data_IF_172420091855
#
_entry.id   IF_172420091855
#
_cell.length_a   1.000
_cell.length_b   1.000
_cell.length_c   1.000
_cell.angle_alpha   90.00
_cell.angle_beta   90.00
_cell.angle_gamma   90.00
#
_symmetry.space_group_name_H-M   'P 1'
#
loop_
_entity.id
_entity.type
_entity.pdbx_description
1 polymer ?
#
# COMPACT_ATOMS: atom_id res chain seq x y z
N UNK A 1 -42.60 34.00 62.71
CA UNK A 1 -41.56 33.88 62.48
C UNK A 1 -41.19 34.59 61.16
N UNK A 2 -40.98 35.83 60.72
CA UNK A 2 -41.07 36.34 59.11
C UNK A 2 -39.51 36.53 58.63
N UNK A 3 -39.42 35.35 57.67
CA UNK A 3 -38.24 35.29 57.10
C UNK A 3 -38.03 36.39 56.23
N UNK A 4 -36.71 37.14 56.04
CA UNK A 4 -36.34 38.02 55.73
C UNK A 4 -35.76 37.74 53.96
N UNK A 5 -36.39 37.81 53.76
CA UNK A 5 -35.91 37.76 51.95
C UNK A 5 -35.19 38.69 51.54
N UNK A 6 -33.85 38.06 51.76
CA UNK A 6 -32.42 38.98 51.32
C UNK A 6 -32.57 39.03 49.64
N UNK A 7 -32.99 40.38 48.89
CA UNK A 7 -32.38 40.18 47.80
C UNK A 7 -31.18 40.57 47.11
N UNK A 8 -31.12 39.85 45.69
CA UNK A 8 -29.06 39.94 45.42
C UNK A 8 -29.26 41.24 45.20
N UNK A 9 -27.71 41.88 45.12
CA UNK A 9 -27.19 42.68 44.95
C UNK A 9 -26.66 43.13 43.46
N UNK A 10 -26.54 43.88 42.63
CA UNK A 10 -25.83 44.10 41.44
C UNK A 10 -24.93 43.78 40.93
N UNK A 11 -24.24 44.04 42.16
CA UNK A 11 -22.62 43.71 42.32
C UNK A 11 -22.75 41.76 42.10
N UNK A 12 -23.22 41.63 43.14
CA UNK A 12 -23.17 39.86 43.16
C UNK A 12 -23.45 39.47 41.59
N UNK A 13 -24.84 39.96 41.09
CA UNK A 13 -25.01 39.42 40.11
C UNK A 13 -23.84 39.87 38.46
N UNK A 14 -23.40 41.11 38.41
CA UNK A 14 -22.01 41.23 37.52
C UNK A 14 -21.16 40.02 38.32
N UNK A 15 -20.61 39.68 39.20
CA UNK A 15 -19.30 39.04 39.68
C UNK A 15 -19.92 37.61 39.22
N UNK A 16 -21.08 37.03 39.36
CA UNK A 16 -21.65 35.80 38.76
C UNK A 16 -21.39 35.67 37.05
N UNK A 17 -21.55 36.71 36.91
CA UNK A 17 -21.71 36.73 34.67
C UNK A 17 -20.50 37.15 34.70
N UNK A 18 -19.41 37.73 35.33
CA UNK A 18 -18.21 37.60 34.96
C UNK A 18 -17.56 35.98 35.13
N UNK A 19 -17.81 35.46 36.01
CA UNK A 19 -16.94 34.32 36.75
C UNK A 19 -17.93 32.88 35.79
N UNK A 20 -19.03 33.41 35.42
CA UNK A 20 -19.68 32.10 34.38
C UNK A 20 -19.30 32.77 32.92
N UNK A 21 -18.87 34.06 32.36
CA UNK A 21 -17.99 33.95 30.66
C UNK A 21 -16.62 33.38 30.92
N UNK A 22 -15.51 33.93 32.15
CA UNK A 22 -14.24 33.43 32.35
C UNK A 22 -14.88 31.44 32.21
N UNK A 23 -15.27 30.58 32.73
CA UNK A 23 -15.75 29.31 32.75
C UNK A 23 -16.48 28.85 31.45
N UNK A 24 -16.75 29.78 30.43
CA UNK A 24 -17.42 29.36 29.45
C UNK A 24 -16.75 29.63 27.92
N UNK A 25 -15.28 30.61 28.16
CA UNK A 25 -14.10 30.98 27.87
C UNK A 25 -13.43 29.63 27.50
N UNK A 26 -12.86 29.44 28.43
CA UNK A 26 -12.58 28.62 28.94
C UNK A 26 -12.44 27.51 28.20
N UNK A 27 -13.84 26.73 29.12
CA UNK A 27 -14.65 25.20 28.31
C UNK A 27 -15.02 25.65 26.83
N UNK A 28 -15.46 26.66 25.89
CA UNK A 28 -14.93 26.57 24.79
C UNK A 28 -13.55 26.51 23.96
N UNK A 29 -12.49 27.26 24.76
CA UNK A 29 -11.15 26.79 24.45
C UNK A 29 -10.57 25.80 24.23
N UNK A 30 -10.81 24.88 25.23
CA UNK A 30 -10.86 23.19 25.48
C UNK A 30 -10.91 22.25 24.75
N UNK A 31 -12.80 22.75 24.29
CA UNK A 31 -13.33 22.04 23.35
C UNK A 31 -12.64 22.27 22.19
N UNK A 32 -12.29 23.63 21.93
CA UNK A 32 -11.67 23.87 20.44
C UNK A 32 -10.57 23.43 20.02
N UNK A 33 -9.73 23.15 21.50
CA UNK A 33 -8.29 22.66 21.10
C UNK A 33 -8.66 20.70 20.99
N UNK A 34 -9.46 20.13 21.84
CA UNK A 34 -10.00 19.28 21.28
C UNK A 34 -10.40 18.36 20.15
N UNK A 35 -11.21 19.39 19.24
CA UNK A 35 -11.54 18.85 17.82
C UNK A 35 -10.46 19.41 17.05
N UNK A 36 -9.36 19.90 17.55
CA UNK A 36 -8.37 19.90 16.44
C UNK A 36 -7.17 19.14 16.51
N UNK A 37 -7.37 18.22 17.70
CA UNK A 37 -6.38 17.67 17.95
C UNK A 37 -6.88 16.10 17.17
N UNK A 38 -8.21 16.13 17.42
CA UNK A 38 -8.90 14.80 16.69
C UNK A 38 -8.48 14.95 15.30
N UNK A 39 -9.01 16.20 14.48
CA UNK A 39 -8.83 16.09 13.21
C UNK A 39 -6.94 15.83 13.42
N UNK A 40 -5.73 16.33 13.53
CA UNK A 40 -4.98 15.87 13.01
C UNK A 40 -4.71 14.29 13.96
N UNK A 41 -5.34 13.86 15.09
CA UNK A 41 -5.26 12.63 15.04
C UNK A 41 -5.71 11.63 13.78
N UNK A 42 -7.07 11.87 13.26
CA UNK A 42 -7.63 11.43 12.32
C UNK A 42 -6.30 11.04 11.01
N UNK A 43 -5.96 12.38 10.45
CA UNK A 43 -5.19 12.56 9.29
C UNK A 43 -4.12 11.38 9.67
N UNK A 44 -3.26 11.37 10.80
CA UNK A 44 -2.34 10.54 10.79
C UNK A 44 -2.84 8.71 10.84
N UNK A 45 -3.87 8.51 11.60
CA UNK A 45 -4.75 7.53 11.49
C UNK A 45 -5.31 7.14 9.86
N UNK A 46 -5.64 8.09 9.23
CA UNK A 46 -5.89 7.74 7.56
C UNK A 46 -4.97 7.35 6.98
N UNK A 47 -3.84 8.09 7.15
CA UNK A 47 -2.28 7.89 6.52
C UNK A 47 -1.87 6.34 7.01
N UNK A 48 -1.63 6.07 8.07
CA UNK A 48 -1.29 4.48 9.00
C UNK A 48 -2.33 3.77 7.99
N UNK A 49 -3.49 3.56 8.08
CA UNK A 49 -4.35 2.64 7.23
C UNK A 49 -3.69 3.11 5.61
N UNK A 50 -3.56 3.45 4.52
CA UNK A 50 -2.68 3.67 3.55
C UNK A 50 -2.01 2.24 3.80
N UNK A 51 -0.55 3.20 4.82
CA UNK A 51 0.45 2.33 4.69
C UNK A 51 0.21 0.74 4.65
N UNK A 52 -0.44 0.64 5.95
CA UNK A 52 -1.12 -1.05 6.59
C UNK A 52 -1.49 -1.42 5.11
N UNK A 53 -2.18 -0.79 4.71
CA UNK A 53 -3.18 -1.30 3.24
C UNK A 53 -2.48 -1.85 1.75
N UNK A 54 -1.34 -0.82 1.81
CA UNK A 54 -0.90 -0.97 0.67
C UNK A 54 0.40 -2.27 1.02
N UNK A 55 0.94 -2.45 2.25
CA UNK A 55 2.01 -3.48 2.57
C UNK A 55 1.09 -4.83 2.88
N UNK A 56 -0.21 -4.85 2.84
CA UNK A 56 -0.69 -5.82 3.17
C UNK A 56 -1.50 -6.57 1.70
N UNK A 57 -1.74 -5.70 0.55
CA UNK A 57 -1.93 -5.80 -0.49
C UNK A 57 -0.26 -6.51 -1.18
N UNK A 58 0.59 -5.95 -1.11
CA UNK A 58 1.64 -6.66 -1.61
C UNK A 58 2.26 -7.97 -0.81
N UNK A 59 2.05 -7.77 0.28
CA UNK A 59 2.04 -9.49 1.03
C UNK A 59 1.63 -10.44 0.39
N UNK A 60 0.10 -10.13 0.48
CA UNK A 60 -0.79 -11.13 -0.49
C UNK A 60 -0.45 -11.44 -1.65
N UNK A 61 -0.12 -10.41 -2.50
CA UNK A 61 0.35 -11.23 -3.65
C UNK A 61 1.54 -11.58 -4.07
N UNK A 62 2.62 -11.62 -2.90
CA UNK A 62 4.30 -12.22 -3.02
C UNK A 62 3.59 -13.75 -2.36
N UNK A 63 2.78 -13.73 -1.10
CA UNK A 63 2.40 -15.05 -0.86
C UNK A 63 1.80 -15.58 -1.72
N UNK A 64 1.06 -15.43 -2.54
CA UNK A 64 0.60 -16.04 -3.41
C UNK A 64 1.19 -16.05 -5.32
N UNK A 65 2.53 -15.58 -4.79
CA UNK A 65 2.87 -15.97 -6.09
C UNK A 65 3.30 -17.54 -6.28
N UNK A 66 2.44 -17.50 -7.69
CA UNK A 66 2.54 -18.70 -8.46
C UNK A 66 3.72 -18.96 -9.88
N UNK A 67 3.89 -20.19 -10.17
CA UNK A 67 5.03 -20.14 -11.12
C UNK A 67 4.60 -20.43 -12.37
N UNK A 68 3.76 -19.22 -12.59
CA UNK A 68 2.99 -19.37 -14.32
C UNK A 68 3.86 -18.03 -15.07
N UNK A 69 4.69 -18.58 -16.13
CA UNK A 69 4.93 -17.91 -17.50
C UNK A 69 3.31 -17.31 -17.65
N UNK A 70 3.80 -15.92 -18.00
CA UNK A 70 2.99 -15.46 -19.39
C UNK A 70 2.94 -15.21 -20.52
N UNK A 71 2.11 -15.11 -21.60
CA UNK A 71 2.82 -14.95 -23.21
C UNK A 71 3.03 -13.76 -23.04
N UNK A 72 4.18 -13.22 -23.83
CA UNK A 72 4.28 -11.70 -24.20
C UNK A 72 2.85 -11.30 -25.17
N UNK A 73 3.07 -9.58 -25.13
CA UNK A 73 1.49 -9.37 -25.49
C UNK A 73 2.10 -9.67 -27.15
N UNK A 74 3.03 -9.16 -27.39
CA UNK A 74 3.61 -9.29 -28.88
C UNK A 74 4.71 -9.97 -29.05
N UNK A 75 4.49 -10.80 -30.09
CA UNK A 75 5.27 -12.13 -30.98
C UNK A 75 5.00 -13.66 -29.37
N UNK A 76 6.09 -14.58 -30.14
CA UNK A 76 5.67 -15.92 -29.25
C UNK A 76 6.46 -16.33 -28.04
N UNK A 77 6.91 -15.57 -27.89
CA UNK A 77 7.94 -15.42 -26.53
C UNK A 77 7.17 -15.42 -24.97
N UNK A 78 7.86 -15.62 -23.49
CA UNK A 78 7.08 -15.82 -22.86
C UNK A 78 7.74 -14.77 -21.26
N UNK A 79 7.02 -13.88 -21.08
CA UNK A 79 7.33 -13.41 -19.55
C UNK A 79 7.59 -14.29 -18.26
N UNK A 80 8.82 -14.58 -17.65
CA UNK A 80 8.53 -15.14 -16.49
C UNK A 80 7.42 -14.97 -15.23
N UNK A 81 7.25 -15.93 -14.53
CA UNK A 81 6.00 -15.57 -13.50
C UNK A 81 6.48 -14.54 -12.00
N UNK A 82 7.58 -14.21 -12.30
CA UNK A 82 7.90 -13.07 -11.40
C UNK A 82 9.26 -12.04 -12.44
N UNK A 83 8.61 -11.21 -12.81
CA UNK A 83 9.79 -10.04 -13.66
C UNK A 83 9.99 -8.98 -12.19
N UNK A 84 11.02 -8.63 -12.09
CA UNK A 84 11.55 -7.79 -11.33
C UNK A 84 12.98 -7.30 -11.95
N UNK A 85 12.58 -5.55 -11.99
CA UNK A 85 14.20 -5.09 -12.65
C UNK A 85 14.63 -4.27 -11.69
N UNK A 86 15.89 -4.24 -12.00
CA UNK A 86 16.31 -3.42 -11.18
C UNK A 86 17.00 -1.34 -11.26
N UNK A 87 16.48 -1.54 -12.81
CA UNK A 87 16.03 -0.21 -13.09
C UNK A 87 15.39 0.89 -12.44
N UNK A 88 15.12 1.42 -11.23
CA UNK A 88 14.19 2.06 -10.62
C UNK A 88 13.34 3.01 -11.37
N UNK A 89 13.69 3.62 -13.00
CA UNK A 89 13.44 3.93 -14.03
C UNK A 89 11.85 3.50 -15.09
N UNK A 90 12.53 1.94 -14.67
CA UNK A 90 11.64 1.34 -15.81
C UNK A 90 10.57 0.72 -15.05
N UNK A 91 9.29 0.62 -16.23
CA UNK A 91 8.16 0.85 -15.82
C UNK A 91 7.54 -0.34 -16.72
N UNK A 92 6.66 -1.50 -16.07
CA UNK A 92 6.65 -1.65 -14.29
C UNK A 92 8.06 -2.19 -13.68
N UNK A 93 7.68 -1.66 -12.48
CA UNK A 93 8.93 -1.68 -11.76
C UNK A 93 8.94 -3.51 -11.45
N UNK A 94 7.80 -4.20 -11.16
CA UNK A 94 7.76 -5.37 -10.94
C UNK A 94 6.36 -6.14 -11.58
N UNK A 95 6.29 -7.45 -12.13
CA UNK A 95 5.29 -8.04 -12.41
C UNK A 95 5.55 -9.08 -11.88
N UNK A 96 4.38 -10.04 -11.79
CA UNK A 96 3.89 -11.52 -11.21
C UNK A 96 2.73 -11.83 -11.45
N UNK A 97 2.82 -13.36 -11.53
CA UNK A 97 1.25 -14.22 -11.71
C UNK A 97 1.19 -14.81 -10.00
N UNK A 98 -0.27 -14.35 -9.59
CA UNK A 98 -1.07 -14.59 -8.42
C UNK A 98 -1.62 -15.65 -8.38
N UNK A 99 -1.84 -15.81 -7.22
CA UNK A 99 -3.06 -17.12 -7.33
C UNK A 99 -4.47 -16.57 -6.42
N UNK A 100 -5.36 -17.10 -5.89
CA UNK A 100 -6.20 -16.82 -4.95
C UNK A 100 -7.43 -15.99 -5.21
N UNK A 101 -7.09 -15.33 -6.80
CA UNK A 101 -8.42 -14.57 -7.01
C UNK A 101 -9.75 -14.95 -6.64
N UNK A 102 -9.93 -14.74 -5.88
CA UNK A 102 -11.89 -15.38 -5.39
C UNK A 102 -12.54 -14.67 -6.14
N UNK A 103 -13.36 -15.85 -7.10
CA UNK A 103 -14.45 -15.63 -7.36
C UNK A 103 -15.85 -16.00 -6.76
N UNK A 104 -16.27 -15.56 -5.75
CA UNK A 104 -17.33 -15.67 -5.27
C UNK A 104 -18.61 -15.85 -5.96
N UNK A 105 -19.18 -15.02 -7.29
CA UNK A 105 -20.07 -15.35 -7.86
C UNK A 105 -19.85 -15.55 -9.38
N UNK A 106 -18.87 -16.51 -9.34
CA UNK A 106 -18.77 -17.94 -10.53
C UNK A 106 -18.46 -17.34 -11.57
N UNK A 107 -18.41 -15.82 -12.16
CA UNK A 107 -17.83 -15.38 -13.38
C UNK A 107 -16.67 -16.50 -13.88
N UNK A 108 -17.09 -16.60 -15.19
CA UNK A 108 -15.93 -17.20 -16.07
C UNK A 108 -14.72 -16.36 -16.38
N UNK A 109 -13.88 -16.32 -15.24
CA UNK A 109 -12.55 -15.47 -15.26
C UNK A 109 -11.88 -16.88 -14.47
N UNK A 110 -10.41 -16.44 -14.91
CA UNK A 110 -8.93 -17.29 -14.28
C UNK A 110 -9.00 -16.92 -12.98
N UNK A 111 -8.63 -18.28 -12.17
CA UNK A 111 -8.41 -18.19 -10.47
C UNK A 111 -6.49 -17.65 -10.62
N UNK A 112 -6.27 -17.21 -11.70
CA UNK A 112 -4.91 -16.70 -11.40
C UNK A 112 -4.82 -15.31 -12.17
N UNK A 113 -3.76 -14.22 -11.99
CA UNK A 113 -4.00 -12.78 -11.76
C UNK A 113 -2.70 -12.85 -12.18
N UNK A 114 -2.60 -11.65 -13.42
CA UNK A 114 -1.18 -11.14 -13.56
C UNK A 114 -0.94 -9.35 -12.99
N UNK A 115 -0.40 -9.18 -12.18
CA UNK A 115 -0.04 -8.09 -11.32
C UNK A 115 1.36 -7.30 -12.02
N UNK A 116 1.27 -5.77 -11.78
CA UNK A 116 2.18 -5.19 -12.12
C UNK A 116 2.29 -3.91 -11.17
N UNK A 117 3.42 -3.54 -10.97
CA UNK A 117 3.72 -2.38 -9.84
C UNK A 117 4.46 -1.38 -10.49
N UNK A 118 3.76 -0.13 -10.69
CA UNK A 118 4.00 0.98 -11.10
C UNK A 118 5.00 2.26 -10.15
N UNK A 119 5.44 2.93 -10.13
CA UNK A 119 5.90 4.02 -9.83
C UNK A 119 6.32 5.10 -10.51
N UNK A 120 5.24 6.52 -10.24
CA UNK A 120 5.35 7.31 -10.95
C UNK A 120 4.89 8.44 -10.24
N UNK A 121 5.12 9.61 -10.28
CA UNK A 121 4.63 10.94 -9.94
C UNK A 121 4.52 10.61 -8.18
N UNK A 122 5.76 10.36 -7.47
CA UNK A 122 5.33 10.07 -6.38
C UNK A 122 4.15 8.86 -6.15
N UNK A 123 3.99 8.25 -6.59
CA UNK A 123 2.83 7.32 -6.09
C UNK A 123 3.08 5.68 -6.45
N UNK A 124 2.71 5.10 -5.53
CA UNK A 124 2.96 3.54 -6.10
C UNK A 124 1.34 3.08 -6.38
N UNK A 125 1.66 2.70 -7.81
CA UNK A 125 0.46 2.09 -8.15
C UNK A 125 0.58 0.43 -8.59
N UNK A 126 -0.52 0.02 -8.71
CA UNK A 126 -0.61 -1.71 -8.37
C UNK A 126 -1.46 -1.96 -9.77
N UNK A 127 -1.46 -2.37 -10.52
CA UNK A 127 -2.40 -2.64 -11.93
C UNK A 127 -2.77 -4.10 -11.99
N UNK A 128 -3.37 -4.63 -12.68
CA UNK A 128 -3.85 -6.23 -12.82
C UNK A 128 -4.75 -6.01 -13.82
N UNK A 129 -4.45 -7.06 -14.85
CA UNK A 129 -5.13 -7.70 -15.90
C UNK A 129 -6.05 -8.29 -16.02
N UNK A 130 -7.43 -8.61 -16.78
CA UNK A 130 -8.63 -8.90 -16.44
C UNK A 130 -8.47 -10.38 -17.34
N UNK A 131 -7.52 -10.54 -17.87
CA UNK A 131 -7.10 -12.14 -18.56
C UNK A 131 -5.55 -12.38 -17.72
N UNK A 132 -5.44 -13.59 -18.12
CA UNK A 132 -3.94 -14.28 -17.57
C UNK A 132 -3.21 -13.97 -18.61
N UNK A 133 -3.39 -14.12 -19.64
CA UNK A 133 -2.27 -13.86 -21.00
C UNK A 133 -2.88 -12.64 -22.08
N UNK A 134 -2.43 -11.44 -21.52
CA UNK A 134 -2.93 -10.20 -21.63
C UNK A 134 -2.47 -10.14 -23.55
N UNK A 135 -2.98 -9.60 -23.98
CA UNK A 135 -2.68 -8.85 -25.46
C UNK A 135 -2.81 -7.34 -25.76
N UNK A 136 -2.27 -6.62 -26.43
CA UNK A 136 -1.73 -5.39 -26.25
C UNK A 136 -2.99 -4.51 -26.23
N UNK A 137 -3.96 -5.15 -26.17
CA UNK A 137 -5.50 -4.43 -26.32
C UNK A 137 -6.18 -4.59 -24.70
N UNK A 138 -5.24 -5.69 -24.03
CA UNK A 138 -6.10 -6.04 -22.82
C UNK A 138 -6.35 -4.84 -21.80
N UNK A 139 -7.46 -5.02 -21.35
CA UNK A 139 -7.70 -4.01 -20.29
C UNK A 139 -7.25 -4.01 -18.72
N UNK A 140 -6.92 -3.55 -18.22
CA UNK A 140 -5.93 -3.42 -16.71
C UNK A 140 -7.02 -3.13 -16.09
N UNK A 141 -6.97 -3.04 -14.59
CA UNK A 141 -7.47 -2.32 -13.56
C UNK A 141 -6.42 -1.46 -12.58
N UNK A 142 -6.73 -0.14 -12.69
CA UNK A 142 -5.49 0.26 -12.05
C UNK A 142 -5.67 0.26 -10.76
N UNK A 143 -4.81 1.22 -9.59
CA UNK A 143 -5.27 1.41 -8.09
C UNK A 143 -3.92 1.87 -7.59
N UNK A 144 -4.18 2.85 -7.38
CA UNK A 144 -2.56 3.85 -6.54
C UNK A 144 -3.00 3.45 -5.12
N UNK A 145 -2.26 2.53 -4.89
CA UNK A 145 -1.70 2.23 -3.19
C UNK A 145 -1.40 3.26 -2.20
N UNK A 146 -0.27 4.14 -2.80
CA UNK A 146 0.19 4.66 -1.85
C UNK A 146 0.54 6.01 -2.23
N UNK A 147 0.68 7.24 -1.79
CA UNK A 147 0.91 8.45 -2.09
C UNK A 147 1.83 8.87 -1.13
N UNK A 148 2.99 10.29 -1.66
CA UNK A 148 3.79 10.61 -0.84
C UNK A 148 5.26 9.57 -1.25
N UNK A 149 5.84 8.70 -1.89
CA UNK A 149 6.58 7.89 -2.08
C UNK A 149 7.76 8.75 -2.73
N UNK A 150 8.72 8.66 -2.24
CA UNK A 150 10.49 8.94 -2.47
C UNK A 150 11.05 8.08 -3.52
N UNK A 151 10.70 6.87 -3.13
CA UNK A 151 11.52 5.51 -4.00
C UNK A 151 11.13 4.69 -3.16
N UNK A 152 10.59 3.53 -4.46
CA UNK A 152 10.57 2.31 -4.13
C UNK A 152 11.54 1.39 -4.36
N UNK A 153 12.06 0.25 -3.84
CA UNK A 153 13.45 -0.25 -4.41
C UNK A 153 12.50 -2.29 -4.10
N UNK A 154 12.89 -3.00 -4.62
CA UNK A 154 12.76 -4.73 -4.36
C UNK A 154 13.93 -5.27 -4.71
N UNK A 155 14.37 -6.29 -3.44
CA UNK A 155 15.48 -7.28 -3.62
C UNK A 155 14.42 -8.63 -3.30
N UNK A 156 15.01 -9.47 -3.64
CA UNK A 156 14.74 -10.98 -4.05
C UNK A 156 16.09 -12.19 -3.76
N UNK A 157 15.15 -12.85 -3.02
CA UNK A 157 16.13 -13.46 -1.98
C UNK A 157 16.45 -14.96 -2.99
N UNK A 158 17.22 -15.53 -3.39
CA UNK A 158 17.10 -16.83 -4.38
C UNK A 158 17.52 -17.91 -3.31
N UNK A 159 17.50 -18.86 -3.73
CA UNK A 159 17.93 -20.30 -3.22
C UNK A 159 18.80 -20.61 -2.02
N UNK A 160 20.22 -19.80 -2.38
CA UNK A 160 20.95 -19.57 -2.02
C UNK A 160 21.12 -18.63 -0.56
N UNK A 161 20.06 -18.34 -0.59
CA UNK A 161 19.71 -16.86 0.54
C UNK A 161 20.74 -16.09 0.05
N UNK A 162 21.18 -15.40 -1.24
CA UNK A 162 21.67 -14.20 -1.42
C UNK A 162 20.30 -13.11 -2.25
N UNK A 163 20.68 -12.15 -1.83
CA UNK A 163 19.86 -10.45 -2.36
C UNK A 163 20.13 -10.65 -4.03
N UNK A 164 19.10 -10.30 -4.64
CA UNK A 164 19.28 -10.12 -5.99
C UNK A 164 18.08 -8.86 -6.16
N UNK A 165 19.39 -7.97 -6.99
CA UNK A 165 18.25 -6.67 -7.42
C UNK A 165 17.41 -6.50 -8.24
N UNK A 166 17.59 -7.81 -8.98
CA UNK A 166 16.50 -7.66 -10.41
C UNK A 166 16.03 -9.77 -9.97
N UNK A 167 14.68 -9.60 -10.80
CA UNK A 167 14.57 -11.13 -10.87
C UNK A 167 13.35 -11.48 -12.44
N UNK A 168 14.34 -12.27 -12.99
CA UNK A 168 15.05 -13.60 -12.66
C UNK A 168 16.65 -13.29 -12.36
N UNK A 169 17.30 -13.69 -12.01
CA UNK A 169 18.63 -13.18 -11.48
C UNK A 169 19.46 -13.45 -12.63
N UNK A 170 20.61 -12.44 -13.06
CA UNK A 170 21.39 -12.38 -14.20
C UNK A 170 22.44 -13.83 -14.47
N UNK A 171 22.47 -14.63 -13.27
CA UNK A 171 23.22 -15.79 -14.06
C UNK A 171 22.20 -16.77 -14.33
N UNK A 172 21.22 -16.55 -14.37
CA UNK A 172 19.99 -17.62 -15.23
C UNK A 172 19.42 -16.78 -16.49
N UNK A 173 19.84 -15.62 -16.86
CA UNK A 173 19.46 -14.60 -17.92
C UNK A 173 19.54 -15.82 -19.50
N UNK A 174 20.50 -16.42 -19.56
CA UNK A 174 20.96 -16.84 -20.66
C UNK A 174 19.83 -17.81 -21.09
N UNK A 175 19.52 -18.82 -20.15
CA UNK A 175 18.76 -19.68 -20.09
C UNK A 175 16.94 -19.11 -19.84
N UNK A 176 16.74 -18.52 -20.54
CA UNK A 176 15.26 -17.80 -20.35
C UNK A 176 14.64 -18.53 -21.38
N UNK A 177 14.99 -19.06 -22.27
CA UNK A 177 14.16 -19.58 -23.42
C UNK A 177 13.51 -20.96 -22.76
N UNK A 178 14.10 -21.41 -21.71
CA UNK A 178 13.63 -23.20 -20.48
C UNK A 178 12.74 -22.53 -20.21
N UNK A 179 11.61 -23.08 -20.11
CA UNK A 179 9.95 -22.86 -19.53
C UNK A 179 10.49 -22.79 -17.77
N UNK A 180 11.43 -23.99 -17.38
CA UNK A 180 11.80 -24.47 -15.99
C UNK A 180 12.41 -22.71 -15.28
N UNK A 181 13.21 -22.26 -16.65
CA UNK A 181 13.96 -20.66 -15.60
C UNK A 181 12.42 -19.95 -15.26
N UNK A 182 11.60 -19.94 -16.15
CA UNK A 182 10.52 -19.15 -16.42
C UNK A 182 9.80 -18.94 -15.20
N UNK A 183 9.98 -19.83 -14.59
CA UNK A 183 9.20 -20.49 -13.30
C UNK A 183 9.73 -20.49 -11.88
N UNK A 184 10.72 -19.96 -11.80
CA UNK A 184 11.80 -19.48 -10.44
C UNK A 184 10.86 -18.73 -9.85
N UNK A 185 11.01 -18.83 -8.24
CA UNK A 185 10.43 -17.97 -7.69
C UNK A 185 11.43 -17.39 -6.54
N UNK A 186 11.68 -16.58 -5.79
CA UNK A 186 12.49 -16.15 -4.72
C UNK A 186 11.65 -16.80 -3.24
N UNK A 187 12.96 -17.21 -2.65
CA UNK A 187 12.24 -17.70 -1.14
C UNK A 187 11.70 -16.49 -0.77
N UNK A 188 12.43 -15.39 -0.91
CA UNK A 188 11.55 -13.91 -0.07
C UNK A 188 11.94 -12.99 -0.87
N UNK A 189 11.30 -12.15 -0.42
CA UNK A 189 10.78 -10.38 -1.73
C UNK A 189 11.24 -9.75 -0.35
N UNK A 190 12.13 -8.69 -0.03
CA UNK A 190 12.10 -7.16 0.39
C UNK A 190 11.90 -6.03 -0.48
N UNK A 191 10.85 -5.33 0.30
CA UNK A 191 10.28 -4.32 -0.03
C UNK A 191 10.64 -2.88 0.58
N UNK A 192 11.26 -1.90 0.03
CA UNK A 192 11.84 -0.65 0.50
C UNK A 192 11.39 0.37 0.17
N UNK A 193 9.93 0.89 0.60
CA UNK A 193 9.12 2.28 0.32
C UNK A 193 10.07 3.34 1.54
N UNK A 194 10.11 4.12 0.57
CA UNK A 194 10.80 5.72 1.35
C UNK A 194 9.85 6.84 0.89
N UNK A 195 9.15 6.91 2.07
CA UNK A 195 7.91 8.04 2.33
C UNK A 195 8.32 9.47 2.44
N UNK A 196 7.82 9.78 2.13
CA UNK A 196 7.86 12.11 2.65
C UNK A 196 7.35 11.99 3.82
N UNK A 197 6.88 11.78 4.60
CA UNK A 197 6.63 11.72 6.10
C UNK A 197 6.44 10.24 7.39
N UNK A 198 6.66 9.62 7.20
CA UNK A 198 6.70 8.21 7.64
C UNK A 198 8.23 7.82 7.36
N UNK A 199 9.26 8.27 6.47
CA UNK A 199 10.94 7.64 5.85
C UNK A 199 10.48 6.72 5.54
N UNK A 200 11.78 5.51 5.48
CA UNK A 200 11.99 4.56 5.31
C UNK A 200 11.17 3.46 5.83
N UNK A 201 10.10 2.34 4.85
CA UNK A 201 9.98 1.57 5.37
C UNK A 201 10.59 0.21 5.18
N UNK A 202 10.50 -0.83 5.90
CA UNK A 202 11.10 -2.22 4.85
C UNK A 202 10.56 -3.24 4.98
N UNK A 203 10.07 -4.00 4.29
CA UNK A 203 9.32 -5.23 5.01
C UNK A 203 9.63 -6.37 3.66
N UNK A 204 10.06 -7.67 4.25
CA UNK A 204 10.17 -9.07 3.70
C UNK A 204 9.01 -9.69 3.83
N UNK A 205 8.39 -10.32 2.58
CA UNK A 205 7.84 -10.83 2.04
C UNK A 205 8.09 -12.55 2.51
N UNK A 206 7.55 -13.49 2.92
CA UNK A 206 7.85 -15.11 2.41
C UNK A 206 7.17 -15.33 1.03
N UNK A 207 7.75 -15.97 0.15
CA UNK A 207 7.17 -16.49 -0.65
C UNK A 207 6.35 -18.11 -0.85
N UNK A 208 5.31 -18.35 -0.73
CA UNK A 208 5.49 -20.08 -0.70
C UNK A 208 6.03 -20.68 -1.46
N UNK A 209 6.74 -21.66 -0.94
CA UNK A 209 7.33 -22.81 -1.70
C UNK A 209 6.59 -23.32 -3.17
#
# INVERSE_FOLDING_TARGET
MSTRQRGFTLLELLVAMFIAAMMFAIGYGAINQAMKNQDALKEQQDRMKEILTCMRMMEQDFVQLEPRPIRQPIGDGYLPALLGQSDPTAQPIVQLSRGGWNNPTGVQRPGLQRVAYYFEKNTLRREYYTVMDPVQQSTTVKRDLLTKVKSVTFRYMDVARVWQTQWPPTSVAGAMAQLSTLRIRPIAVEVTLDTEDWGKLVRIFEVAG
#
